data_IF_172718678633
#
_entry.id   IF_172718678633
#
_cell.length_a   1.000
_cell.length_b   1.000
_cell.length_c   1.000
_cell.angle_alpha   90.00
_cell.angle_beta   90.00
_cell.angle_gamma   90.00
#
_symmetry.space_group_name_H-M   'P 1'
#
loop_
_entity.id
_entity.type
_entity.pdbx_description
1 polymer ?
#
# COMPACT_ATOMS: atom_id res chain seq x y z
N UNK A 1 21.72 -6.40 17.91
CA UNK A 1 21.72 -4.86 17.81
C UNK A 1 21.36 -4.96 15.84
N UNK A 2 20.14 -4.50 15.18
CA UNK A 2 19.68 -4.26 13.82
C UNK A 2 20.77 -3.65 12.90
N UNK A 3 21.34 -4.86 12.11
CA UNK A 3 22.05 -4.41 10.95
C UNK A 3 21.11 -3.37 10.26
N UNK A 4 21.71 -1.82 10.73
CA UNK A 4 21.23 -0.77 10.28
C UNK A 4 22.55 -0.62 8.55
N UNK A 5 22.01 -0.50 7.40
CA UNK A 5 23.05 -0.55 6.67
C UNK A 5 23.74 0.48 6.40
N UNK A 6 24.82 0.82 5.66
CA UNK A 6 25.97 1.95 5.63
C UNK A 6 25.26 3.58 6.05
N UNK A 7 25.48 4.30 7.30
CA UNK A 7 25.40 5.37 7.90
C UNK A 7 24.57 6.30 6.82
N UNK A 8 23.68 6.74 6.06
CA UNK A 8 23.50 7.83 5.53
C UNK A 8 24.05 9.19 6.09
N UNK A 9 24.42 9.72 5.23
CA UNK A 9 24.71 11.47 5.91
C UNK A 9 23.31 11.90 6.08
N UNK A 10 23.63 12.80 7.46
CA UNK A 10 22.34 13.48 7.70
C UNK A 10 22.36 14.99 6.97
N UNK A 11 20.88 15.54 6.95
CA UNK A 11 20.95 16.90 6.09
C UNK A 11 21.31 18.21 7.10
N UNK A 12 21.79 18.74 7.00
CA UNK A 12 22.64 19.99 8.20
C UNK A 12 21.49 20.80 8.43
N UNK A 13 20.78 20.59 7.95
CA UNK A 13 19.42 21.71 7.89
C UNK A 13 18.38 20.89 8.68
N UNK A 14 18.08 20.16 8.47
CA UNK A 14 17.04 19.29 9.11
C UNK A 14 17.03 17.88 9.65
N UNK A 15 18.29 17.81 10.06
CA UNK A 15 18.97 16.49 11.12
C UNK A 15 18.10 15.19 10.43
N UNK A 16 17.56 14.93 9.34
CA UNK A 16 16.67 14.05 8.70
C UNK A 16 18.05 13.07 7.49
N UNK A 17 18.02 12.11 7.53
CA UNK A 17 19.15 11.07 6.37
C UNK A 17 19.22 12.12 5.11
N UNK A 18 20.34 12.50 4.95
CA UNK A 18 20.58 13.13 3.35
C UNK A 18 20.48 12.15 2.14
N UNK A 19 19.68 12.99 1.35
CA UNK A 19 19.55 12.63 0.06
C UNK A 19 20.24 14.29 -0.63
N UNK A 20 20.63 14.46 -1.43
CA UNK A 20 20.90 15.49 -2.73
C UNK A 20 20.32 16.67 -2.48
N UNK A 21 19.13 16.36 -2.09
CA UNK A 21 18.00 17.26 -2.09
C UNK A 21 17.22 18.24 -1.03
N UNK A 22 17.77 18.73 -0.52
CA UNK A 22 17.38 20.19 -0.06
C UNK A 22 16.27 20.46 -0.15
N UNK A 23 15.41 20.77 1.00
CA UNK A 23 14.22 21.44 0.84
C UNK A 23 12.82 20.42 0.54
N UNK A 24 12.91 19.95 -0.07
CA UNK A 24 11.91 18.72 -1.09
C UNK A 24 12.01 17.24 -0.55
N UNK A 25 11.86 17.19 0.86
CA UNK A 25 12.21 15.57 1.01
C UNK A 25 10.72 14.86 1.43
N UNK A 26 10.34 14.11 0.71
CA UNK A 26 9.23 13.69 1.22
C UNK A 26 9.26 12.15 1.28
N UNK A 27 10.08 12.15 2.39
CA UNK A 27 10.61 10.56 2.91
C UNK A 27 9.06 10.21 3.74
N UNK A 28 8.60 9.37 3.23
CA UNK A 28 7.53 8.74 3.80
C UNK A 28 7.59 7.04 4.40
N UNK A 29 7.07 6.60 5.57
CA UNK A 29 6.66 5.48 5.98
C UNK A 29 6.13 5.17 5.49
N UNK A 30 6.66 3.98 4.74
CA UNK A 30 5.61 2.34 4.14
C UNK A 30 4.43 1.39 5.67
N UNK A 31 5.34 1.57 6.65
CA UNK A 31 4.40 1.17 7.76
C UNK A 31 4.46 2.32 8.91
N UNK A 32 3.54 2.82 9.41
CA UNK A 32 2.79 3.86 10.30
C UNK A 32 4.13 3.45 11.41
N UNK A 33 4.40 4.22 12.09
CA UNK A 33 5.13 4.59 13.74
C UNK A 33 4.47 4.01 14.42
N UNK A 34 3.28 4.31 14.62
CA UNK A 34 2.04 3.58 15.63
C UNK A 34 1.97 1.70 15.40
N UNK A 35 2.68 1.69 14.36
CA UNK A 35 2.50 0.06 14.40
C UNK A 35 4.10 -0.75 14.48
N UNK A 36 4.81 0.35 14.97
CA UNK A 36 6.54 -0.24 14.91
C UNK A 36 6.89 -0.03 14.10
N UNK A 37 6.82 0.58 13.07
CA UNK A 37 7.42 1.07 11.61
C UNK A 37 8.98 1.72 11.97
N UNK A 38 10.55 1.07 11.40
CA UNK A 38 11.17 2.06 12.09
C UNK A 38 11.59 3.09 10.99
N UNK A 39 11.86 4.36 11.88
CA UNK A 39 12.57 5.54 11.05
C UNK A 39 13.87 4.63 9.97
N UNK A 40 14.10 5.54 8.71
CA UNK A 40 14.79 4.77 7.70
C UNK A 40 14.63 3.78 6.80
N UNK A 41 15.47 3.57 6.20
CA UNK A 41 15.43 2.80 5.00
C UNK A 41 15.57 1.34 6.15
N UNK A 42 14.26 0.24 4.88
CA UNK A 42 13.72 0.22 3.71
C UNK A 42 12.22 1.08 4.28
N UNK A 43 12.08 1.55 5.17
CA UNK A 43 10.84 2.04 5.71
C UNK A 43 10.49 3.14 5.23
N UNK A 44 11.69 4.19 5.30
CA UNK A 44 11.15 5.46 4.93
C UNK A 44 11.54 5.73 3.31
N UNK A 45 10.79 6.20 2.77
CA UNK A 45 11.17 5.89 0.82
C UNK A 45 10.66 7.24 0.21
N UNK A 46 11.40 8.04 -0.27
CA UNK A 46 10.80 9.32 -1.36
C UNK A 46 9.85 8.89 -2.04
N UNK A 47 8.24 9.07 -1.30
CA UNK A 47 7.16 8.40 -2.00
C UNK A 47 6.89 10.17 -2.87
N UNK A 48 5.63 9.50 -4.08
CA UNK A 48 5.06 10.95 -4.57
C UNK A 48 4.30 11.10 -3.76
N UNK A 49 3.84 12.24 -2.83
CA UNK A 49 3.23 13.15 -2.17
C UNK A 49 1.71 12.78 -2.14
N UNK A 50 1.22 13.27 -3.73
CA UNK A 50 0.02 12.82 -3.84
C UNK A 50 -0.29 11.52 -3.97
N UNK A 51 0.51 10.50 -4.08
CA UNK A 51 0.12 9.11 -4.03
C UNK A 51 -0.03 8.70 -2.48
N UNK A 52 1.22 9.32 -1.86
CA UNK A 52 1.40 8.79 0.21
C UNK A 52 0.56 9.10 0.58
N UNK A 53 -0.08 10.61 0.70
CA UNK A 53 -1.76 11.43 0.59
C UNK A 53 -2.86 10.20 0.47
N UNK A 54 -3.24 9.96 -1.14
CA UNK A 54 -4.23 9.12 -1.39
C UNK A 54 -3.99 8.09 -0.14
N UNK A 55 -3.10 7.23 -0.63
CA UNK A 55 -3.45 5.83 0.16
C UNK A 55 -3.38 6.23 2.06
N UNK A 56 -3.07 7.19 2.16
CA UNK A 56 -3.29 7.33 3.77
C UNK A 56 -5.18 7.68 3.82
N UNK A 57 -5.47 8.97 2.73
CA UNK A 57 -6.78 9.22 2.50
C UNK A 57 -7.76 7.57 2.54
N UNK A 58 -7.14 6.59 1.84
CA UNK A 58 -7.82 5.91 1.81
C UNK A 58 -7.90 4.37 2.92
N UNK A 59 -6.83 4.13 3.03
CA UNK A 59 -6.35 2.65 3.91
C UNK A 59 -5.76 3.18 5.48
N UNK A 60 -6.01 4.67 5.85
CA UNK A 60 -5.11 4.88 6.74
C UNK A 60 -4.12 4.46 7.54
N UNK A 61 -3.99 3.76 7.84
CA UNK A 61 -2.47 2.87 8.80
C UNK A 61 -2.42 1.86 8.56
N UNK A 62 -3.23 1.16 7.84
CA UNK A 62 -3.09 -0.27 7.54
C UNK A 62 -1.86 -0.69 6.74
N UNK A 63 -1.02 -1.93 6.88
CA UNK A 63 -0.34 -2.45 6.43
C UNK A 63 -0.91 -2.97 5.05
N UNK A 64 0.06 -2.97 3.77
CA UNK A 64 -0.63 -3.70 2.56
C UNK A 64 -1.05 -5.47 2.25
N UNK A 65 -0.81 -5.73 3.60
CA UNK A 65 -1.52 -7.39 3.92
C UNK A 65 -2.72 -7.03 3.96
N UNK A 66 -3.09 -6.00 4.99
CA UNK A 66 -4.56 -6.14 5.37
C UNK A 66 -5.29 -5.12 4.45
N UNK A 67 -4.60 -4.62 3.48
CA UNK A 67 -5.31 -3.79 2.57
C UNK A 67 -5.44 -4.70 1.61
N UNK A 68 -4.93 -5.19 1.28
CA UNK A 68 -5.17 -6.59 0.22
C UNK A 68 -6.02 -7.56 0.45
N UNK A 69 -6.39 -8.04 1.95
CA UNK A 69 -7.39 -8.64 2.74
C UNK A 69 -8.83 -8.17 1.97
N UNK A 70 -9.29 -6.11 2.88
CA UNK A 70 -10.40 -5.86 2.43
C UNK A 70 -10.76 -5.41 0.88
N UNK A 71 -9.51 -5.97 0.24
CA UNK A 71 -9.67 -5.34 -1.36
C UNK A 71 -10.29 -6.83 -1.93
N UNK A 72 -10.07 -8.22 -1.48
CA UNK A 72 -10.33 -9.23 -2.14
C UNK A 72 -11.43 -9.91 -0.68
N UNK A 73 -12.04 -9.72 0.51
CA UNK A 73 -12.64 -9.93 1.01
C UNK A 73 -14.42 -8.98 1.29
N UNK A 74 -13.83 -7.82 1.70
CA UNK A 74 -14.98 -6.67 1.95
C UNK A 74 -15.45 -5.84 0.53
N UNK A 75 -14.73 -6.23 -0.83
CA UNK A 75 -14.85 -5.31 -1.56
C UNK A 75 -15.87 -4.18 -1.97
N UNK A 76 -17.13 -4.69 -1.45
CA UNK A 76 -18.24 -3.56 -1.84
C UNK A 76 -18.25 -2.88 -0.75
N UNK A 77 -17.96 -2.71 0.42
CA UNK A 77 -17.01 -1.86 1.42
C UNK A 77 -16.20 -0.87 0.86
N UNK A 78 -14.91 -1.56 0.96
CA UNK A 78 -13.80 -1.31 0.49
C UNK A 78 -13.82 0.40 -0.89
N UNK A 79 -14.80 -0.36 -2.22
CA UNK A 79 -14.42 0.32 -3.03
C UNK A 79 -15.19 1.48 -3.03
N UNK A 80 -15.39 2.78 -2.82
CA UNK A 80 -16.11 4.41 -2.51
C UNK A 80 -17.21 3.82 -3.21
N UNK A 81 -17.13 3.52 -4.55
CA UNK A 81 -17.90 3.67 -5.53
C UNK A 81 -18.78 2.31 -5.76
N UNK A 82 -18.70 1.29 -4.74
CA UNK A 82 -19.27 0.56 -4.46
C UNK A 82 -20.26 0.73 -2.85
N UNK A 83 -19.44 1.37 -2.07
CA UNK A 83 -19.98 1.49 -0.67
C UNK A 83 -20.94 2.65 -0.82
N UNK A 84 -21.05 3.31 -1.85
CA UNK A 84 -22.06 4.53 -2.05
C UNK A 84 -23.45 3.76 -2.37
N UNK A 85 -23.27 2.83 -2.51
CA UNK A 85 -24.78 2.07 -2.95
C UNK A 85 -25.23 1.22 -1.29
N UNK A 86 -24.77 0.94 -0.57
CA UNK A 86 -24.92 0.66 1.03
C UNK A 86 -25.94 1.53 1.99
N UNK A 87 -26.90 1.02 1.89
CA UNK A 87 -27.68 1.95 3.13
C UNK A 87 -27.76 3.25 3.80
N UNK A 88 -26.18 3.08 4.53
CA UNK A 88 -25.86 4.23 5.05
C UNK A 88 -24.56 4.38 5.55
N UNK A 89 -24.62 4.51 3.70
CA UNK A 89 -22.90 5.34 3.70
C UNK A 89 -23.33 6.95 3.66
N UNK A 90 -22.47 7.85 4.55
CA UNK A 90 -22.59 8.96 4.24
C UNK A 90 -21.69 9.21 3.55
N UNK A 91 -22.70 9.95 1.74
CA UNK A 91 -22.04 10.30 0.66
C UNK A 91 -20.81 11.35 0.41
N UNK A 92 -21.13 11.90 1.63
CA UNK A 92 -20.19 13.38 1.82
C UNK A 92 -18.84 13.25 2.25
N UNK A 93 -18.60 12.02 3.06
CA UNK A 93 -17.44 11.78 2.95
C UNK A 93 -16.89 10.84 2.67
N UNK A 94 -17.45 10.81 1.29
CA UNK A 94 -16.59 9.77 0.12
C UNK A 94 -15.84 10.55 -1.03
N UNK A 95 -16.22 12.15 -0.94
CA UNK A 95 -15.83 12.93 -2.04
C UNK A 95 -14.09 12.39 -1.76
N UNK A 96 -13.46 12.48 -0.96
CA UNK A 96 -11.93 12.42 -0.30
C UNK A 96 -11.50 11.02 -0.82
N UNK A 97 -12.46 9.96 -0.62
CA UNK A 97 -12.23 8.52 -0.76
C UNK A 97 -12.46 8.31 -2.40
N UNK A 98 -12.87 9.12 -2.90
CA UNK A 98 -13.17 8.89 -4.43
C UNK A 98 -11.75 9.49 -5.18
N UNK A 99 -12.04 10.75 -5.01
CA UNK A 99 -10.60 11.28 -5.54
C UNK A 99 -9.01 10.29 -5.39
N UNK A 100 -9.33 10.00 -4.00
CA UNK A 100 -7.80 9.13 -3.83
C UNK A 100 -7.69 7.63 -4.26
N UNK A 101 -8.87 7.00 -4.83
CA UNK A 101 -9.16 5.76 -5.25
C UNK A 101 -8.46 5.99 -6.57
N UNK A 102 -9.54 6.87 -7.60
CA UNK A 102 -9.06 7.22 -8.79
C UNK A 102 -7.40 7.73 -8.87
N UNK A 103 -6.92 8.74 -7.84
CA UNK A 103 -5.48 8.72 -7.81
C UNK A 103 -4.50 7.14 -8.03
N UNK A 104 -5.14 6.50 -6.98
CA UNK A 104 -3.96 5.53 -6.88
C UNK A 104 -4.72 4.18 -7.78
N UNK A 105 -6.07 3.62 -8.17
CA UNK A 105 -6.55 2.50 -9.04
C UNK A 105 -6.65 3.12 -10.31
N UNK A 106 -7.57 4.13 -10.46
CA UNK A 106 -8.86 4.70 -11.61
C UNK A 106 -9.88 4.38 -11.00
N UNK A 107 -10.88 4.89 -11.80
CA UNK A 107 -11.83 5.23 -11.66
C UNK A 107 -12.62 3.60 -11.79
N UNK A 108 -12.56 2.85 -12.76
CA UNK A 108 -12.73 1.64 -13.05
C UNK A 108 -12.50 0.17 -12.85
N UNK A 109 -11.06 0.41 -11.89
CA UNK A 109 -10.40 -0.46 -10.93
C UNK A 109 -11.09 -1.63 -11.12
N UNK A 110 -10.41 -2.75 -11.40
CA UNK A 110 -10.90 -4.25 -10.71
C UNK A 110 -10.10 -4.86 -9.63
N UNK A 111 -11.07 -5.46 -8.86
CA UNK A 111 -9.93 -6.12 -7.76
C UNK A 111 -8.69 -6.91 -8.00
N UNK A 112 -8.28 -6.93 -9.00
CA UNK A 112 -6.99 -7.81 -9.72
C UNK A 112 -6.47 -6.20 -9.80
N UNK A 113 -6.62 -5.46 -10.45
CA UNK A 113 -5.88 -4.23 -10.72
C UNK A 113 -5.42 -3.93 -10.04
N UNK A 114 -6.19 -3.24 -8.70
CA UNK A 114 -6.39 -2.23 -7.21
C UNK A 114 -4.28 -3.70 -6.57
N UNK A 115 -4.81 -5.23 -6.19
CA UNK A 115 -3.94 -5.65 -5.97
C UNK A 115 -2.83 -5.70 -6.74
N UNK A 116 -2.66 -5.78 -8.23
CA UNK A 116 -1.80 -5.42 -9.02
C UNK A 116 -0.64 -4.40 -8.19
N UNK A 117 -1.43 -3.49 -8.03
CA UNK A 117 -1.19 -1.62 -7.85
C UNK A 117 -0.47 -2.06 -6.53
N UNK A 118 -1.48 -2.54 -5.44
CA UNK A 118 -0.36 -2.89 -4.15
C UNK A 118 0.51 -3.57 -3.99
N UNK A 119 0.84 -4.80 -5.19
CA UNK A 119 2.27 -5.58 -5.02
C UNK A 119 2.98 -4.80 -5.91
N UNK A 120 2.72 -4.12 -6.59
CA UNK A 120 3.87 -3.42 -7.43
C UNK A 120 4.30 -1.87 -6.76
N UNK A 121 3.26 -1.02 -6.51
CA UNK A 121 4.08 -0.37 -5.91
C UNK A 121 4.61 0.10 -4.35
N UNK A 122 3.14 -0.57 -3.45
CA UNK A 122 3.34 -0.59 -1.80
C UNK A 122 3.74 -1.58 -1.29
N UNK A 123 4.38 -2.84 -1.96
CA UNK A 123 4.94 -3.82 -1.01
C UNK A 123 6.42 -3.93 -1.29
N UNK A 124 7.25 -3.65 -0.49
CA UNK A 124 8.69 -4.05 0.01
C UNK A 124 9.25 -5.08 0.24
N UNK A 125 9.15 -5.17 1.18
CA UNK A 125 9.59 -6.30 2.88
C UNK A 125 9.34 -7.27 2.02
N UNK A 126 10.35 -8.61 2.48
CA UNK A 126 9.69 -9.65 2.47
C UNK A 126 8.31 -9.98 3.12
N UNK A 127 8.59 -9.55 4.31
CA UNK A 127 7.45 -10.09 5.55
C UNK A 127 6.08 -9.54 4.90
N UNK A 128 5.99 -8.60 4.28
CA UNK A 128 4.55 -7.99 3.43
C UNK A 128 4.22 -8.85 2.83
N UNK A 129 5.12 -9.07 1.68
CA UNK A 129 4.95 -10.42 0.94
C UNK A 129 4.29 -11.81 1.19
N UNK A 130 5.25 -12.13 2.12
CA UNK A 130 4.85 -13.30 2.83
C UNK A 130 3.10 -12.77 3.23
N UNK A 131 2.45 -12.34 3.95
CA UNK A 131 1.33 -11.67 3.96
C UNK A 131 0.68 -11.56 3.18
N UNK A 132 0.83 -10.57 2.13
CA UNK A 132 -0.14 -10.77 0.65
C UNK A 132 0.23 -12.29 -0.07
N UNK A 133 0.91 -13.13 0.22
CA UNK A 133 0.44 -14.28 -0.60
C UNK A 133 -0.07 -15.65 0.59
N UNK A 134 -0.02 -14.94 1.65
CA UNK A 134 -1.13 -15.51 2.75
C UNK A 134 -2.41 -15.48 2.25
N UNK A 135 -2.91 -13.95 2.25
CA UNK A 135 -3.72 -13.82 1.77
C UNK A 135 -4.42 -13.86 0.42
N UNK A 136 -4.13 -14.34 -0.42
CA UNK A 136 -4.08 -14.73 -1.73
C UNK A 136 -4.82 -16.08 -2.25
N UNK A 137 -3.93 -16.91 -1.05
CA UNK A 137 -3.78 -18.48 -0.78
C UNK A 137 -5.76 -18.14 -0.29
N UNK A 138 -5.67 -17.51 1.19
CA UNK A 138 -6.97 -17.59 1.45
C UNK A 138 -7.98 -17.43 0.65
N UNK A 139 -7.78 -16.00 -0.13
CA UNK A 139 -8.85 -15.75 -0.93
C UNK A 139 -9.08 -16.52 -1.93
N UNK A 140 -8.16 -17.44 -2.54
CA UNK A 140 -8.33 -18.57 -3.42
C UNK A 140 -9.37 -19.63 -2.78
N UNK A 141 -9.02 -20.21 -1.56
CA UNK A 141 -10.01 -20.92 -1.10
C UNK A 141 -11.00 -20.73 -0.32
N UNK A 142 -11.32 -19.61 -0.26
CA UNK A 142 -12.84 -19.35 -0.31
C UNK A 142 -13.51 -18.54 -0.77
N UNK A 143 -13.02 -19.04 -2.69
CA UNK A 143 -13.19 -18.62 -3.81
C UNK A 143 -13.78 -17.37 -4.35
N UNK A 144 -13.02 -16.18 -3.60
CA UNK A 144 -12.95 -14.97 -3.22
C UNK A 144 -11.94 -14.37 -5.28
N UNK A 145 -11.22 -15.29 -5.07
CA UNK A 145 -9.82 -15.20 -6.43
C UNK A 145 -9.92 -16.38 -7.53
N UNK A 146 -9.59 -16.46 -8.19
CA UNK A 146 -9.69 -17.27 -9.48
C UNK A 146 -8.32 -17.54 -8.99
N UNK A 147 -8.02 -18.91 -9.93
CA UNK A 147 -7.05 -19.74 -9.88
C UNK A 147 -5.61 -18.96 -11.13
N UNK A 148 -6.49 -18.46 -11.77
CA UNK A 148 -5.99 -17.68 -12.75
C UNK A 148 -5.08 -16.41 -11.80
N UNK A 149 -5.83 -15.61 -11.50
CA UNK A 149 -5.54 -14.41 -10.66
C UNK A 149 -4.68 -14.61 -9.91
N UNK A 150 -4.97 -15.73 -9.05
CA UNK A 150 -3.84 -16.18 -7.80
C UNK A 150 -2.44 -16.36 -8.30
N UNK A 151 -2.32 -17.04 -9.48
CA UNK A 151 -1.27 -17.59 -10.15
C UNK A 151 -0.45 -16.49 -10.90
N UNK A 152 -1.44 -15.63 -11.50
CA UNK A 152 -0.47 -13.97 -11.90
C UNK A 152 -0.07 -13.19 -10.73
N UNK A 153 -1.36 -12.84 -9.75
CA UNK A 153 -0.77 -12.11 -8.88
C UNK A 153 0.26 -12.22 -7.53
N UNK A 154 0.63 -14.01 -8.01
CA UNK A 154 1.88 -14.43 -6.89
C UNK A 154 3.01 -14.13 -7.79
N UNK A 155 2.90 -14.66 -9.21
CA UNK A 155 3.77 -14.44 -9.85
C UNK A 155 4.34 -12.79 -10.08
N UNK A 156 3.42 -12.09 -9.79
CA UNK A 156 4.04 -10.54 -9.47
C UNK A 156 4.50 -9.84 -8.32
N UNK A 157 4.24 -11.15 -7.45
CA UNK A 157 4.93 -11.03 -6.12
C UNK A 157 6.50 -11.32 -5.83
N UNK A 158 6.71 -12.64 -7.10
CA UNK A 158 7.89 -13.19 -7.22
C UNK A 158 8.99 -12.76 -7.88
N UNK A 159 8.32 -11.97 -9.24
CA UNK A 159 9.26 -11.17 -10.11
C UNK A 159 10.06 -10.26 -9.65
N UNK A 160 9.45 -9.33 -8.60
CA UNK A 160 9.91 -7.89 -7.18
C UNK A 160 11.03 -8.85 -6.79
N UNK A 161 11.56 -9.84 -6.59
CA UNK A 161 12.88 -10.71 -6.13
C UNK A 161 13.98 -10.05 -6.06
N UNK A 162 13.88 -9.89 -7.74
CA UNK A 162 14.63 -9.50 -8.14
C UNK A 162 15.50 -8.09 -7.54
N UNK A 163 16.20 -8.06 -6.36
CA UNK A 163 17.27 -6.48 -6.09
C UNK A 163 18.69 -6.85 -6.62
#
# INVERSE_FOLDING_TARGET
MANRGEERPRCPSCGKFYNKQCGKCNSHHTRPRSRGGDDGYPNETNRNKQEHSAWHNLHGNLRVGEVARLVLFDWEIHNPYREKKEKFTDVNRLAERIQSWNLLYGQNATRRVVMAIIITKFTRRTFDRAHIKKVLKSAMFAKKLSKKDYGYLTKLIDDKIEM
#
